data_IF_647794882352
#
_entry.id   IF_647794882352
#
_cell.length_a   1.000
_cell.length_b   1.000
_cell.length_c   1.000
_cell.angle_alpha   90.00
_cell.angle_beta   90.00
_cell.angle_gamma   90.00
#
_symmetry.space_group_name_H-M   'P 1'
#
loop_
_entity.id
_entity.type
_entity.pdbx_description
1 polymer ?
#
# COMPACT_ATOMS: atom_id res chain seq x y z
N UNK A 1 26.21 -4.24 27.64
CA UNK A 1 25.59 -3.08 27.08
C UNK A 1 24.77 -3.67 26.23
N UNK A 2 23.09 -3.59 25.99
CA UNK A 2 22.96 -4.37 24.79
C UNK A 2 22.44 -3.15 23.83
N UNK A 3 22.79 -2.97 22.82
CA UNK A 3 22.55 -1.92 21.85
C UNK A 3 21.06 -1.99 21.73
N UNK A 4 20.90 -0.99 21.64
CA UNK A 4 19.08 -0.91 21.47
C UNK A 4 19.06 -0.54 19.77
N UNK A 5 18.22 -2.16 19.36
CA UNK A 5 18.07 -2.15 17.94
C UNK A 5 16.75 -1.20 17.66
N UNK A 6 17.22 -0.39 16.98
CA UNK A 6 16.48 0.99 16.20
C UNK A 6 15.89 0.78 15.11
N UNK A 7 14.94 0.75 14.56
CA UNK A 7 14.08 0.37 12.86
C UNK A 7 15.23 1.32 12.28
N UNK A 8 15.96 1.39 10.58
CA UNK A 8 15.62 -0.32 10.02
C UNK A 8 15.82 -1.34 10.93
N UNK A 9 15.41 -2.42 10.77
CA UNK A 9 16.01 -3.59 11.28
C UNK A 9 17.82 -3.94 10.67
N UNK A 10 18.82 -4.37 11.30
CA UNK A 10 20.01 -4.58 10.56
C UNK A 10 19.46 -6.00 9.83
N UNK A 11 20.48 -6.32 8.62
CA UNK A 11 20.40 -7.17 7.59
C UNK A 11 20.67 -8.60 8.45
N UNK A 12 19.84 -9.56 7.84
CA UNK A 12 19.87 -11.00 8.70
C UNK A 12 19.47 -10.82 10.27
N UNK A 13 18.94 -10.13 10.98
CA UNK A 13 17.87 -10.34 12.22
C UNK A 13 17.34 -11.12 11.88
N UNK A 14 16.14 -11.72 10.99
CA UNK A 14 15.27 -12.87 11.00
C UNK A 14 16.58 -13.74 10.74
N UNK A 15 16.51 -15.16 11.14
CA UNK A 15 17.34 -16.58 10.85
C UNK A 15 16.00 -17.02 10.17
N UNK A 16 16.01 -17.46 8.86
CA UNK A 16 15.14 -18.19 7.76
C UNK A 16 15.29 -19.12 7.36
N UNK A 17 15.15 -20.59 7.97
CA UNK A 17 15.79 -21.58 7.52
C UNK A 17 14.57 -22.15 6.40
N UNK A 18 15.16 -23.14 5.48
CA UNK A 18 14.34 -23.57 4.66
C UNK A 18 13.08 -24.29 4.88
N UNK A 19 12.04 -23.54 4.40
CA UNK A 19 10.57 -24.33 4.22
C UNK A 19 10.62 -25.76 3.80
N UNK A 20 9.82 -26.46 4.20
CA UNK A 20 9.57 -27.94 3.99
C UNK A 20 8.56 -28.01 3.28
N UNK A 21 8.74 -28.98 2.32
CA UNK A 21 7.54 -29.03 1.55
C UNK A 21 6.18 -29.19 1.83
N UNK A 22 6.01 -29.85 3.19
CA UNK A 22 4.87 -29.42 3.95
C UNK A 22 3.85 -27.88 4.24
N UNK A 23 4.84 -27.13 4.73
CA UNK A 23 4.86 -25.73 5.24
C UNK A 23 4.57 -24.92 3.59
N UNK A 24 5.07 -25.37 2.72
CA UNK A 24 5.09 -24.39 1.67
C UNK A 24 3.55 -25.15 0.79
N UNK A 25 2.91 -25.92 1.09
CA UNK A 25 2.14 -26.14 0.27
C UNK A 25 1.15 -25.99 1.42
N UNK A 26 0.84 -25.84 2.83
CA UNK A 26 -0.09 -25.17 3.38
C UNK A 26 0.17 -23.58 3.68
N UNK A 27 1.11 -22.81 3.70
CA UNK A 27 1.21 -21.56 2.67
C UNK A 27 0.93 -21.22 1.43
N UNK A 28 0.80 -21.86 0.27
CA UNK A 28 -0.29 -21.52 -1.12
C UNK A 28 -1.80 -21.96 -0.58
N UNK A 29 -2.23 -23.07 0.19
CA UNK A 29 -3.01 -22.79 0.27
C UNK A 29 -4.20 -21.77 1.17
N UNK A 30 -3.58 -21.40 1.97
CA UNK A 30 -4.14 -20.51 2.92
C UNK A 30 -3.98 -19.13 1.65
N UNK A 31 -2.71 -19.07 1.34
CA UNK A 31 -2.59 -17.92 0.29
C UNK A 31 -3.31 -17.47 -0.28
N UNK A 32 -4.14 -18.53 -1.44
CA UNK A 32 -5.23 -18.74 -1.95
C UNK A 32 -6.35 -18.38 -1.47
N UNK A 33 -7.00 -18.95 -0.18
CA UNK A 33 -8.26 -18.55 0.84
C UNK A 33 -8.58 -17.41 1.17
N UNK A 34 -7.13 -16.62 1.32
CA UNK A 34 -7.01 -15.43 2.06
C UNK A 34 -7.46 -14.20 0.51
N UNK A 35 -6.61 -14.95 -0.60
CA UNK A 35 -6.91 -14.05 -1.33
C UNK A 35 -8.17 -13.54 -1.65
N UNK A 36 -9.30 -14.77 -1.86
CA UNK A 36 -10.66 -14.30 -2.50
C UNK A 36 -11.29 -14.29 -1.20
N UNK A 37 -10.98 -14.14 0.21
CA UNK A 37 -11.50 -14.19 1.24
C UNK A 37 -11.61 -12.04 1.07
N UNK A 38 -10.16 -11.54 0.62
CA UNK A 38 -10.19 -10.50 0.49
C UNK A 38 -11.23 -9.54 -0.82
N UNK A 39 -10.94 -10.30 -1.92
CA UNK A 39 -11.73 -10.50 -2.85
C UNK A 39 -13.70 -10.04 -2.41
N UNK A 40 -14.21 -11.30 -1.20
CA UNK A 40 -15.00 -11.13 -1.12
C UNK A 40 -15.40 -9.65 0.07
N UNK A 41 -14.86 -9.23 0.45
CA UNK A 41 -14.70 -8.44 1.44
C UNK A 41 -15.10 -7.40 0.58
N UNK A 42 -14.73 -6.83 -0.42
CA UNK A 42 -14.32 -5.80 -1.34
C UNK A 42 -15.43 -5.62 -2.02
N UNK A 43 -16.27 -6.51 -1.87
CA UNK A 43 -18.06 -6.50 -2.82
C UNK A 43 -18.71 -5.29 -1.70
N UNK A 44 -18.91 -4.02 -2.45
CA UNK A 44 -19.65 -3.11 -1.54
C UNK A 44 -21.13 -3.34 -1.49
N UNK A 45 -21.58 -4.39 -2.60
CA UNK A 45 -23.06 -4.49 -2.85
C UNK A 45 -23.20 -5.63 -3.14
N UNK A 46 -24.16 -6.40 -2.25
CA UNK A 46 -24.52 -7.83 -2.50
C UNK A 46 -23.35 -8.97 -1.77
N UNK A 47 -21.83 -8.13 -1.36
CA UNK A 47 -21.10 -9.19 -0.77
C UNK A 47 -21.61 -9.61 0.95
N UNK A 48 -20.34 -9.80 1.26
CA UNK A 48 -20.33 -10.71 2.57
C UNK A 48 -20.39 -9.47 3.79
N UNK A 49 -19.79 -8.59 3.51
CA UNK A 49 -19.85 -7.47 4.45
C UNK A 49 -20.89 -6.31 4.66
N UNK A 50 -21.68 -5.79 5.67
CA UNK A 50 -22.57 -4.43 5.52
C UNK A 50 -21.59 -3.34 5.72
N UNK A 51 -21.13 -3.06 4.33
CA UNK A 51 -20.27 -1.34 3.97
C UNK A 51 -21.14 -0.52 4.38
N UNK A 52 -20.52 0.78 5.17
CA UNK A 52 -21.71 1.65 5.34
C UNK A 52 -20.84 2.80 4.87
N UNK A 53 -20.96 3.78 4.29
CA UNK A 53 -20.44 4.85 3.14
C UNK A 53 -20.46 5.79 4.81
N UNK A 54 -18.63 5.87 4.92
CA UNK A 54 -18.34 6.94 6.18
C UNK A 54 -18.15 8.78 5.41
N UNK A 55 -17.68 8.61 3.44
CA UNK A 55 -16.99 9.96 3.40
C UNK A 55 -16.67 9.29 1.70
N UNK A 56 -18.09 10.86 1.06
CA UNK A 56 -17.71 10.38 -0.25
C UNK A 56 -16.83 11.52 -0.89
N UNK A 57 -15.14 11.61 -1.09
CA UNK A 57 -14.13 12.53 -1.38
C UNK A 57 -13.95 12.46 -2.84
N UNK A 58 -13.66 13.89 -3.95
CA UNK A 58 -13.34 13.33 -4.77
C UNK A 58 -12.50 12.67 -5.86
N UNK A 59 -11.84 11.73 -5.07
CA UNK A 59 -10.96 11.01 -5.47
C UNK A 59 -11.06 10.00 -4.90
N UNK A 60 -11.38 9.59 -3.79
CA UNK A 60 -12.15 8.25 -3.15
C UNK A 60 -13.47 8.51 -2.40
N UNK A 61 -13.60 7.30 -2.40
CA UNK A 61 -15.11 7.02 -1.41
C UNK A 61 -14.60 6.30 0.34
N UNK A 62 -14.95 6.13 1.19
CA UNK A 62 -14.71 5.90 2.03
C UNK A 62 -15.74 4.86 2.95
N UNK A 63 -15.71 3.22 3.66
CA UNK A 63 -16.83 2.86 3.93
C UNK A 63 -16.10 2.29 5.09
N UNK A 64 -17.29 1.88 6.20
CA UNK A 64 -16.84 1.16 7.47
C UNK A 64 -17.76 0.18 7.40
N UNK A 65 -17.45 -0.51 8.16
CA UNK A 65 -18.25 -2.05 8.44
C UNK A 65 -17.72 -2.66 10.27
N UNK A 66 -18.18 -3.56 10.69
CA UNK A 66 -18.42 -3.77 12.14
C UNK A 66 -18.06 -5.17 11.87
N UNK A 67 -17.19 -5.91 12.55
CA UNK A 67 -17.41 -7.80 12.70
C UNK A 67 -17.11 -8.44 13.93
N UNK A 68 -18.86 -8.32 14.26
CA UNK A 68 -19.33 -8.89 15.67
C UNK A 68 -17.88 -10.09 16.26
N UNK A 69 -17.93 -10.90 15.27
CA UNK A 69 -17.09 -12.20 15.76
C UNK A 69 -15.90 -11.89 16.70
N UNK A 70 -15.19 -10.88 16.28
CA UNK A 70 -13.44 -10.59 16.57
C UNK A 70 -13.66 -9.51 17.45
N UNK A 71 -15.30 -8.79 17.39
CA UNK A 71 -15.04 -7.27 17.76
C UNK A 71 -14.17 -5.88 17.70
N UNK A 72 -14.03 -6.45 16.12
CA UNK A 72 -13.10 -5.27 15.29
C UNK A 72 -13.60 -4.92 14.37
N UNK A 73 -13.07 -3.47 13.96
CA UNK A 73 -13.72 -2.55 13.01
C UNK A 73 -12.86 -2.77 11.19
N UNK A 74 -13.65 -2.79 9.96
CA UNK A 74 -13.04 -2.92 9.10
C UNK A 74 -13.49 -1.66 8.15
N UNK A 75 -12.44 -1.30 7.61
CA UNK A 75 -12.65 -0.22 6.48
C UNK A 75 -12.23 -0.25 5.17
N UNK A 76 -12.97 0.27 4.45
CA UNK A 76 -12.64 0.12 2.85
C UNK A 76 -12.36 1.40 2.17
N UNK A 77 -11.98 1.68 1.27
CA UNK A 77 -11.17 3.11 0.39
C UNK A 77 -11.65 2.15 -1.19
N UNK A 78 -12.32 3.05 -1.53
CA UNK A 78 -12.45 2.91 -3.03
C UNK A 78 -11.96 4.25 -4.04
N UNK A 79 -11.26 3.59 -5.29
CA UNK A 79 -10.96 4.92 -6.18
C UNK A 79 -11.14 4.16 -7.12
N UNK A 80 -10.73 4.88 -8.86
CA UNK A 80 -11.19 4.68 -9.91
C UNK A 80 -9.88 5.19 -10.53
N UNK A 81 -8.73 4.74 -11.49
CA UNK A 81 -7.98 5.12 -12.20
C UNK A 81 -7.82 4.69 -13.28
N UNK A 82 -6.64 5.31 -14.12
CA UNK A 82 -6.91 5.12 -15.50
C UNK A 82 -5.27 4.16 -15.91
N UNK A 83 -5.22 3.08 -16.37
CA UNK A 83 -4.28 2.08 -16.79
C UNK A 83 -4.33 0.51 -16.92
N UNK A 84 -3.38 0.00 -16.46
CA UNK A 84 -3.91 -1.59 -16.49
C UNK A 84 -3.16 -2.37 -15.12
N UNK A 85 -4.25 -3.57 -14.71
CA UNK A 85 -3.33 -4.67 -13.73
C UNK A 85 -1.91 -4.52 -13.51
N UNK A 86 -1.12 -4.71 -14.94
CA UNK A 86 0.34 -4.88 -14.71
C UNK A 86 0.59 -3.68 -14.12
N UNK A 87 0.09 -2.74 -14.72
CA UNK A 87 0.71 -1.06 -13.89
C UNK A 87 0.61 -1.58 -12.35
N UNK A 88 -0.39 -1.50 -12.18
CA UNK A 88 -0.85 -1.36 -10.56
C UNK A 88 -0.40 -2.74 -9.69
N UNK A 89 -0.34 -4.11 -10.46
CA UNK A 89 0.46 -4.87 -9.75
C UNK A 89 2.08 -4.62 -9.71
N UNK A 90 2.69 -3.67 -10.37
CA UNK A 90 3.85 -3.21 -10.24
C UNK A 90 4.37 -2.37 -8.95
N UNK A 91 3.44 -1.55 -8.89
CA UNK A 91 3.56 -0.71 -7.65
C UNK A 91 3.27 -1.77 -6.50
N UNK A 92 2.86 -2.86 -6.30
CA UNK A 92 3.12 -3.52 -5.34
C UNK A 92 4.21 -4.41 -5.43
N UNK A 93 5.18 -4.69 -6.29
CA UNK A 93 6.23 -5.48 -6.03
C UNK A 93 7.06 -5.50 -4.87
N UNK A 94 7.61 -6.58 -3.62
CA UNK A 94 8.13 -6.76 -2.87
C UNK A 94 8.63 -7.80 -2.71
N UNK A 95 9.46 -8.36 -3.83
CA UNK A 95 10.21 -9.81 -3.86
C UNK A 95 11.54 -9.71 -2.91
N UNK A 96 12.26 -8.48 -3.01
CA UNK A 96 13.29 -8.49 -1.95
C UNK A 96 13.00 -7.52 -1.09
N UNK A 97 14.11 -7.37 0.09
CA UNK A 97 13.67 -6.47 0.89
C UNK A 97 13.99 -4.78 0.42
N UNK A 98 15.00 -4.61 -0.40
CA UNK A 98 14.90 -3.57 -1.12
C UNK A 98 14.03 -2.66 -1.76
N UNK A 99 12.78 -3.77 -2.87
CA UNK A 99 11.60 -3.46 -3.26
C UNK A 99 10.79 -3.02 -1.93
N UNK A 100 10.79 -4.04 -0.81
CA UNK A 100 9.66 -3.60 0.18
C UNK A 100 10.03 -2.07 0.75
N UNK A 101 11.09 -1.77 1.26
CA UNK A 101 11.50 -0.31 1.46
C UNK A 101 11.52 0.49 0.69
N UNK A 102 11.61 0.74 -0.66
CA UNK A 102 10.67 1.40 -1.65
C UNK A 102 9.27 2.00 -1.94
N UNK A 103 8.88 0.07 -1.58
CA UNK A 103 7.56 0.37 -1.23
C UNK A 103 6.69 1.04 0.20
N UNK A 104 7.96 1.33 1.03
CA UNK A 104 7.77 1.90 2.35
C UNK A 104 7.88 3.44 1.56
N UNK A 105 8.87 3.88 0.72
CA UNK A 105 9.10 5.00 0.79
C UNK A 105 8.19 5.61 0.02
N UNK A 106 7.58 5.45 -0.81
CA UNK A 106 6.83 5.08 -1.82
C UNK A 106 5.14 5.45 -1.26
N UNK A 107 4.48 4.60 -1.03
CA UNK A 107 3.46 4.16 -0.45
C UNK A 107 3.65 5.08 1.72
N UNK A 108 4.32 5.65 1.60
CA UNK A 108 4.72 6.08 3.23
C UNK A 108 4.04 6.94 3.62
N UNK A 109 3.17 6.80 4.96
CA UNK A 109 3.28 8.17 5.81
C UNK A 109 3.52 6.75 7.22
N UNK A 110 3.26 5.75 7.20
CA UNK A 110 3.12 5.23 8.63
C UNK A 110 3.95 3.80 8.55
N UNK A 111 4.57 3.35 7.71
CA UNK A 111 5.49 1.93 7.20
C UNK A 111 6.86 2.54 8.07
N UNK A 112 7.46 1.52 9.13
CA UNK A 112 8.35 2.30 9.54
C UNK A 112 10.00 1.10 8.84
N UNK A 113 9.34 0.25 8.61
CA UNK A 113 10.26 -1.04 8.20
C UNK A 113 9.85 -2.13 7.61
N UNK A 114 10.16 -3.00 6.31
CA UNK A 114 9.54 -4.17 6.32
C UNK A 114 11.26 -5.29 5.44
N UNK A 115 10.73 -6.66 6.11
CA UNK A 115 11.77 -7.35 5.43
C UNK A 115 10.97 -8.46 5.27
N UNK A 116 11.55 -9.31 3.87
CA UNK A 116 10.74 -10.31 3.03
C UNK A 116 11.73 -11.29 4.32
N UNK A 117 10.79 -12.33 4.35
CA UNK A 117 11.08 -13.18 5.49
C UNK A 117 11.07 -14.64 4.32
N UNK A 118 10.32 -15.11 3.26
CA UNK A 118 10.73 -16.23 2.40
C UNK A 118 9.43 -15.47 1.39
N UNK A 119 10.28 -16.28 0.10
CA UNK A 119 9.39 -16.45 -1.52
C UNK A 119 8.78 -17.73 -1.59
N UNK A 120 7.68 -18.12 -1.15
CA UNK A 120 6.89 -18.97 -1.38
C UNK A 120 6.94 -19.49 -2.46
N UNK A 121 6.23 -18.58 -3.32
CA UNK A 121 5.86 -18.88 -5.17
C UNK A 121 6.27 -17.22 -5.31
N UNK A 122 7.55 -17.09 -6.04
CA UNK A 122 7.85 -16.14 -6.76
C UNK A 122 6.99 -15.82 -7.74
N UNK A 123 6.94 -14.58 -8.31
CA UNK A 123 6.52 -14.48 -9.78
C UNK A 123 7.26 -14.88 -11.16
N UNK A 124 6.64 -15.36 -12.33
CA UNK A 124 7.58 -15.68 -13.35
C UNK A 124 7.23 -14.96 -14.04
N UNK A 125 7.93 -15.07 -15.02
CA UNK A 125 7.18 -14.72 -16.47
C UNK A 125 6.10 -14.90 -17.35
N UNK A 126 5.59 -16.43 -16.99
CA UNK A 126 4.69 -17.34 -17.31
C UNK A 126 2.98 -16.75 -16.65
N UNK A 127 3.57 -15.88 -15.25
CA UNK A 127 2.69 -15.65 -14.32
C UNK A 127 3.13 -14.76 -13.19
N UNK A 128 3.44 -13.33 -14.13
CA UNK A 128 3.66 -12.32 -13.73
C UNK A 128 2.88 -11.40 -12.41
N UNK A 129 1.61 -11.75 -12.46
CA UNK A 129 0.75 -11.43 -11.50
C UNK A 129 0.49 -12.19 -10.05
N UNK A 130 0.84 -13.25 -10.31
CA UNK A 130 0.74 -14.17 -9.42
C UNK A 130 2.46 -14.53 -8.29
N UNK A 131 1.94 -13.90 -6.59
CA UNK A 131 2.94 -14.04 -5.78
C UNK A 131 2.46 -15.05 -4.63
N UNK A 132 3.06 -15.59 -3.57
CA UNK A 132 3.08 -16.02 -2.37
C UNK A 132 4.33 -15.75 -1.55
N UNK A 133 4.55 -15.08 -0.72
CA UNK A 133 5.64 -14.33 0.03
C UNK A 133 5.15 -14.66 1.71
N UNK A 134 6.23 -14.33 2.79
CA UNK A 134 6.10 -14.01 3.87
C UNK A 134 6.89 -12.57 3.94
N UNK A 135 6.18 -11.72 5.08
CA UNK A 135 7.27 -10.35 5.41
C UNK A 135 7.13 -10.25 6.34
N UNK A 136 7.57 -9.55 7.55
CA UNK A 136 7.69 -8.76 8.81
C UNK A 136 7.36 -7.47 8.29
N UNK A 137 6.64 -6.56 8.86
CA UNK A 137 6.43 -4.92 8.40
C UNK A 137 6.15 -4.27 10.02
N UNK A 138 7.09 -3.39 10.13
CA UNK A 138 6.73 -2.54 11.23
C UNK A 138 6.11 -1.39 10.91
N UNK A 139 5.21 -0.55 11.83
CA UNK A 139 3.98 0.42 11.86
C UNK A 139 4.25 1.61 12.75
N UNK A 140 4.04 2.48 12.11
CA UNK A 140 4.30 3.80 13.08
C UNK A 140 2.96 4.03 13.96
N UNK A 141 3.05 3.79 15.40
CA UNK A 141 1.54 4.23 16.05
C UNK A 141 0.91 5.59 15.23
N UNK A 142 -0.43 5.34 15.90
CA UNK A 142 -1.83 6.56 15.44
C UNK A 142 -1.19 7.43 16.82
N UNK A 143 -0.39 7.12 18.12
CA UNK A 143 -0.80 8.04 19.35
C UNK A 143 0.64 8.75 19.82
N UNK A 144 1.81 8.50 18.77
CA UNK A 144 3.02 9.20 18.94
C UNK A 144 3.80 8.45 19.55
N UNK A 145 4.30 8.89 21.08
CA UNK A 145 5.72 8.20 21.83
C UNK A 145 4.19 7.53 22.84
N UNK A 146 3.29 7.82 23.04
CA UNK A 146 2.37 6.99 24.40
C UNK A 146 1.92 5.75 23.73
N UNK A 147 1.48 5.16 22.68
CA UNK A 147 1.09 4.19 22.44
C UNK A 147 2.13 3.09 21.55
N UNK A 148 2.66 2.25 21.44
CA UNK A 148 4.07 1.66 20.85
C UNK A 148 3.29 1.37 19.19
N UNK A 149 4.87 1.20 18.64
CA UNK A 149 4.86 0.81 17.33
C UNK A 149 4.02 -0.62 17.20
N UNK A 150 3.48 -0.85 16.13
CA UNK A 150 3.02 -2.27 15.69
C UNK A 150 4.26 -3.05 14.84
N UNK A 151 4.18 -4.44 15.21
CA UNK A 151 4.84 -4.71 14.18
C UNK A 151 3.49 -6.35 12.87
N UNK A 152 3.54 -6.83 12.50
CA UNK A 152 2.97 -7.80 11.62
C UNK A 152 3.96 -8.57 11.15
N UNK A 153 3.64 -10.22 11.06
CA UNK A 153 4.67 -10.94 10.42
C UNK A 153 2.99 -11.53 9.43
N UNK A 154 2.95 -11.50 8.22
CA UNK A 154 2.48 -11.63 7.27
C UNK A 154 2.40 -12.96 6.24
N UNK A 155 1.60 -13.58 5.80
CA UNK A 155 1.73 -14.30 4.18
C UNK A 155 0.96 -13.11 3.28
N UNK A 156 1.59 -12.96 2.30
CA UNK A 156 0.85 -11.53 1.18
C UNK A 156 1.17 -12.70 -0.06
N UNK A 157 -0.34 -12.73 -0.65
CA UNK A 157 -0.48 -13.33 -1.91
C UNK A 157 -0.88 -12.43 -2.82
N UNK A 158 0.01 -12.59 -3.87
CA UNK A 158 -1.16 -11.75 -5.31
C UNK A 158 -1.24 -12.78 -6.19
N UNK A 159 -2.69 -12.74 -6.47
CA UNK A 159 -3.64 -13.31 -8.00
C UNK A 159 -4.25 -12.91 -8.73
N UNK A 160 -4.42 -13.12 -9.95
CA UNK A 160 -5.51 -13.18 -10.72
C UNK A 160 -6.25 -13.82 -10.82
N UNK A 161 -7.64 -13.44 -10.85
CA UNK A 161 -9.51 -13.81 -10.55
C UNK A 161 -9.90 -13.41 -11.80
N UNK A 162 -11.34 -13.45 -11.90
CA UNK A 162 -12.02 -13.18 -12.63
C UNK A 162 -13.75 -13.13 -11.74
N UNK A 163 -13.76 -11.41 -12.13
CA UNK A 163 -15.66 -10.58 -11.14
C UNK A 163 -16.42 -11.15 -12.16
N UNK A 164 -17.15 -12.52 -12.55
CA UNK A 164 -18.04 -12.41 -13.86
C UNK A 164 -17.26 -12.71 -14.79
N UNK A 165 -17.13 -11.37 -15.78
CA UNK A 165 -16.69 -11.32 -16.87
C UNK A 165 -15.52 -10.50 -16.86
N UNK A 166 -15.24 -9.65 -15.91
CA UNK A 166 -13.92 -8.42 -15.50
C UNK A 166 -12.59 -9.47 -15.22
N UNK A 167 -11.59 -9.01 -15.72
CA UNK A 167 -10.12 -9.35 -15.03
C UNK A 167 -10.28 -8.77 -14.00
N UNK A 168 -8.99 -9.34 -13.07
CA UNK A 168 -9.51 -8.56 -11.73
C UNK A 168 -8.10 -9.31 -11.38
N UNK A 169 -7.17 -8.45 -10.34
CA UNK A 169 -6.19 -9.10 -9.61
C UNK A 169 -6.23 -8.49 -7.80
N UNK A 170 -5.42 -9.45 -7.31
CA UNK A 170 -5.83 -9.50 -5.49
C UNK A 170 -4.38 -8.99 -5.02
N UNK A 171 -3.52 -8.15 -4.08
CA UNK A 171 -2.49 -8.27 -3.42
C UNK A 171 -3.43 -8.45 -2.06
N UNK A 172 -3.46 -9.44 -1.45
CA UNK A 172 -4.04 -9.59 0.12
C UNK A 172 -2.67 -10.62 0.85
N UNK A 173 -3.13 -9.75 2.63
CA UNK A 173 -2.26 -9.98 3.40
C UNK A 173 -2.92 -10.75 4.79
N UNK A 174 -2.51 -11.45 5.61
CA UNK A 174 -3.03 -12.22 6.33
C UNK A 174 -2.20 -12.36 7.41
N UNK A 175 -2.05 -12.35 8.92
CA UNK A 175 -0.84 -12.11 9.83
C UNK A 175 -0.94 -13.89 9.87
N UNK A 176 -0.12 -14.60 9.85
CA UNK A 176 0.28 -15.50 10.12
C UNK A 176 1.66 -15.49 11.47
N UNK A 177 1.60 -16.60 12.34
CA UNK A 177 2.51 -17.50 13.12
C UNK A 177 3.52 -18.03 12.35
N UNK A 178 4.98 -18.13 12.66
CA UNK A 178 5.92 -18.41 12.16
C UNK A 178 7.29 -18.49 13.26
N UNK A 179 7.95 -19.35 13.26
CA UNK A 179 9.33 -19.16 14.39
C UNK A 179 10.42 -18.56 13.90
N UNK A 180 11.04 -18.30 12.69
CA UNK A 180 11.47 -17.11 12.43
C UNK A 180 11.45 -15.88 12.35
N UNK A 181 9.36 -15.49 12.65
CA UNK A 181 8.96 -14.26 13.28
C UNK A 181 8.63 -13.90 14.61
N UNK A 182 9.40 -14.06 15.46
CA UNK A 182 8.90 -14.60 16.87
C UNK A 182 8.51 -12.77 17.35
N UNK A 183 7.70 -12.39 18.65
CA UNK A 183 7.04 -11.56 19.45
C UNK A 183 8.40 -10.65 19.48
N UNK A 184 8.32 -9.35 19.22
CA UNK A 184 9.30 -8.42 19.21
C UNK A 184 9.08 -7.09 20.36
N UNK A 185 7.96 -7.35 20.88
CA UNK A 185 7.71 -6.27 21.59
C UNK A 185 8.39 -5.92 22.85
N UNK A 186 8.85 -6.83 23.98
CA UNK A 186 9.80 -7.05 24.96
C UNK A 186 10.76 -6.31 24.26
N UNK A 187 11.77 -6.74 23.44
CA UNK A 187 12.75 -6.67 22.21
C UNK A 187 12.73 -5.38 22.17
N UNK A 188 12.22 -4.52 21.18
CA UNK A 188 12.21 -3.42 20.31
C UNK A 188 10.85 -2.46 20.66
N UNK A 189 9.81 -2.88 20.93
CA UNK A 189 8.88 -2.24 21.79
C UNK A 189 7.84 -1.80 20.69
N UNK A 190 7.78 -3.15 19.90
CA UNK A 190 6.98 -3.45 18.78
C UNK A 190 5.74 -4.18 19.43
N UNK A 191 4.41 -3.85 19.32
CA UNK A 191 3.05 -4.62 19.38
C UNK A 191 2.67 -5.35 18.16
N UNK A 192 2.75 -6.40 18.54
CA UNK A 192 2.21 -7.48 17.43
C UNK A 192 0.46 -7.41 17.07
N UNK A 193 0.54 -7.02 15.80
CA UNK A 193 -0.78 -6.87 15.46
C UNK A 193 -1.51 -7.89 14.27
N UNK A 194 -2.88 -7.89 14.57
CA UNK A 194 -3.35 -9.12 13.78
C UNK A 194 -4.04 -8.69 12.61
N UNK A 195 -3.53 -8.86 11.36
CA UNK A 195 -4.91 -9.04 10.22
C UNK A 195 -5.34 -10.11 9.61
N UNK A 196 -6.25 -10.03 9.66
CA UNK A 196 -7.84 -10.85 9.51
C UNK A 196 -8.04 -10.58 7.51
N UNK A 197 -6.83 -10.17 7.20
CA UNK A 197 -7.38 -10.16 5.44
C UNK A 197 -7.76 -9.17 5.15
N UNK A 198 -6.57 -8.24 5.03
CA UNK A 198 -6.71 -6.77 4.29
C UNK A 198 -5.69 -6.64 2.59
N UNK A 199 -6.14 -5.84 2.24
CA UNK A 199 -5.46 -5.89 0.98
C UNK A 199 -6.29 -5.02 -0.30
N UNK A 200 -5.48 -4.52 -1.73
CA UNK A 200 -6.06 -4.06 -2.79
C UNK A 200 -6.43 -4.87 -3.51
N UNK A 201 -7.90 -4.58 -4.30
CA UNK A 201 -8.66 -5.60 -5.50
C UNK A 201 -8.62 -4.98 -5.85
N UNK A 202 -8.59 -5.14 -7.18
CA UNK A 202 -7.89 -3.97 -8.79
C UNK A 202 -8.89 -5.21 -9.84
N UNK A 203 -10.06 -4.20 -10.45
CA UNK A 203 -10.84 -5.22 -11.11
C UNK A 203 -10.99 -3.99 -12.18
N UNK A 204 -11.31 -4.70 -13.43
CA UNK A 204 -11.32 -3.65 -15.03
C UNK A 204 -12.88 -3.09 -14.89
N UNK A 205 -12.60 -2.29 -15.11
CA UNK A 205 -14.19 -1.34 -15.29
C UNK A 205 -14.83 -1.89 -16.22
N UNK A 206 -16.04 -2.13 -16.00
CA UNK A 206 -16.88 -2.84 -16.71
C UNK A 206 -17.91 -1.86 -18.18
N UNK A 207 -17.84 -0.52 -17.70
CA UNK A 207 -18.54 0.51 -18.10
C UNK A 207 -17.22 1.50 -18.84
N UNK A 208 -16.34 1.52 -18.53
CA UNK A 208 -14.96 2.56 -18.69
C UNK A 208 -14.03 1.51 -19.00
N UNK A 209 -14.24 1.41 -20.36
CA UNK A 209 -13.04 0.39 -20.66
C UNK A 209 -11.28 1.30 -20.71
N UNK A 210 -10.22 1.12 -19.83
CA UNK A 210 -9.13 1.68 -19.51
C UNK A 210 -8.93 2.15 -18.02
N UNK A 211 -10.29 2.05 -17.22
CA UNK A 211 -10.58 1.83 -16.15
C UNK A 211 -10.36 1.09 -15.40
N UNK A 212 -9.54 1.42 -14.35
CA UNK A 212 -9.98 0.35 -12.79
C UNK A 212 -10.54 0.57 -11.71
N UNK A 213 -11.39 -0.48 -11.36
CA UNK A 213 -12.00 -0.14 -10.30
C UNK A 213 -10.90 -0.50 -9.08
N UNK A 214 -10.38 0.48 -8.27
CA UNK A 214 -9.47 -0.17 -6.99
C UNK A 214 -10.58 -0.26 -5.70
N UNK A 215 -10.48 -1.24 -5.26
CA UNK A 215 -10.92 -1.27 -3.44
C UNK A 215 -9.84 -1.96 -2.75
N UNK A 216 -9.49 -1.01 -2.09
CA UNK A 216 -8.22 -1.15 -0.35
C UNK A 216 -9.06 -1.75 0.51
N UNK A 217 -9.04 -2.57 1.31
CA UNK A 217 -9.92 -3.55 2.46
C UNK A 217 -8.75 -3.38 3.79
N UNK A 218 -8.77 -2.96 4.88
CA UNK A 218 -8.55 -2.93 5.88
C UNK A 218 -9.22 -4.01 7.32
N UNK A 219 -8.78 -5.02 7.47
CA UNK A 219 -9.75 -5.61 8.48
C UNK A 219 -8.14 -6.11 9.65
N UNK A 220 -8.22 -4.76 10.74
CA UNK A 220 -6.72 -5.34 11.77
C UNK A 220 -7.35 -5.11 13.16
N UNK A 221 -7.23 -5.86 13.97
CA UNK A 221 -6.90 -5.54 14.86
C UNK A 221 -5.26 -5.13 15.11
N UNK A 222 -4.99 -3.61 16.22
CA UNK A 222 -3.57 -3.29 16.55
C UNK A 222 -3.46 -3.80 17.71
N UNK A 223 -4.09 -4.72 17.99
CA UNK A 223 -4.16 -5.37 19.49
C UNK A 223 -3.50 -4.73 20.32
N UNK A 224 -3.82 -4.66 21.82
CA UNK A 224 -3.23 -4.42 23.29
C UNK A 224 -1.76 -4.47 23.70
N UNK A 225 -0.54 -3.70 23.62
CA UNK A 225 0.38 -4.61 24.01
C UNK A 225 0.74 -4.80 25.34
N UNK A 226 1.46 -6.11 25.82
CA UNK A 226 1.60 -6.61 27.37
C UNK A 226 2.02 -5.36 28.16
N UNK A 227 2.98 -4.73 27.94
CA UNK A 227 2.98 -3.59 28.16
C UNK A 227 2.24 -2.17 27.99
N UNK A 228 0.94 -2.00 27.37
CA UNK A 228 -0.13 -0.47 27.19
C UNK A 228 -0.92 -1.31 28.30
N UNK A 229 -1.09 -2.51 29.42
CA UNK A 229 -2.18 -2.69 29.97
C UNK A 229 -2.65 -1.87 30.54
N UNK A 230 -1.56 -0.83 30.71
CA UNK A 230 -2.25 0.84 32.35
C UNK A 230 -2.64 1.84 31.32
N UNK A 231 -2.81 1.66 30.03
CA UNK A 231 -3.77 2.88 28.86
C UNK A 231 -4.95 1.35 28.76
N UNK A 232 -5.23 0.08 29.27
CA UNK A 232 -6.14 -0.40 28.51
C UNK A 232 -7.72 -0.07 28.61
N UNK A 233 -8.12 0.72 29.83
CA UNK A 233 -9.45 1.63 29.34
C UNK A 233 -9.10 2.67 28.99
N UNK A 234 -8.09 3.45 28.69
CA UNK A 234 -8.00 4.58 27.51
C UNK A 234 -7.72 4.55 26.54
N UNK A 235 -7.27 3.04 25.77
CA UNK A 235 -7.10 2.75 24.47
C UNK A 235 -8.30 2.09 23.96
N UNK A 236 -9.23 1.60 24.85
CA UNK A 236 -10.56 0.95 24.35
C UNK A 236 -11.82 1.67 23.66
N UNK A 237 -11.11 3.04 24.86
CA UNK A 237 -12.18 4.22 25.12
C UNK A 237 -11.69 5.10 23.24
N UNK A 238 -11.02 5.03 22.85
CA UNK A 238 -10.26 5.36 21.59
C UNK A 238 -10.33 4.99 20.39
N UNK A 239 -11.28 4.09 20.36
CA UNK A 239 -11.57 3.56 18.90
C UNK A 239 -11.92 4.40 18.07
N UNK A 240 -11.42 5.57 17.60
CA UNK A 240 -12.05 6.92 16.99
C UNK A 240 -9.73 6.93 16.10
N UNK A 241 -9.01 6.61 16.97
CA UNK A 241 -7.59 6.80 16.49
C UNK A 241 -7.66 5.86 15.69
N UNK A 242 -7.99 4.20 16.24
CA UNK A 242 -7.79 3.47 14.79
C UNK A 242 -8.93 3.57 13.75
N UNK A 243 -9.58 4.53 14.35
CA UNK A 243 -10.89 4.78 13.11
C UNK A 243 -10.36 6.05 12.08
N UNK A 244 -9.41 6.65 12.22
CA UNK A 244 -8.27 8.11 11.86
C UNK A 244 -7.45 7.55 11.05
N UNK A 245 -6.96 6.04 11.86
CA UNK A 245 -5.69 5.46 10.98
C UNK A 245 -6.28 5.12 10.08
N UNK A 246 -7.02 4.90 10.18
CA UNK A 246 -7.71 3.20 8.90
C UNK A 246 -8.53 4.68 7.85
N UNK A 247 -9.24 5.49 8.58
CA UNK A 247 -9.27 6.64 6.81
C UNK A 247 -8.37 7.03 6.67
N UNK A 248 -7.08 7.18 6.84
CA UNK A 248 -6.21 7.93 6.53
C UNK A 248 -5.14 7.05 5.49
N UNK A 249 -5.32 5.52 5.78
CA UNK A 249 -4.90 4.42 4.94
C UNK A 249 -5.72 4.26 3.64
N UNK A 250 -6.89 3.98 4.04
CA UNK A 250 -7.89 4.30 2.91
C UNK A 250 -8.37 5.28 1.91
N UNK A 251 -7.55 6.25 2.17
CA UNK A 251 -7.20 7.71 1.50
C UNK A 251 -6.47 7.59 1.11
N UNK A 252 -5.27 6.41 1.23
CA UNK A 252 -3.91 6.49 0.48
C UNK A 252 -4.08 6.00 -0.97
N UNK A 253 -5.65 4.99 -1.21
CA UNK A 253 -6.07 4.68 -1.98
C UNK A 253 -5.87 5.33 -3.74
N UNK A 254 -6.41 6.56 -2.77
CA UNK A 254 -6.00 7.53 -3.99
C UNK A 254 -4.88 7.85 -5.03
N UNK A 255 -3.52 7.71 -4.11
CA UNK A 255 -2.39 7.93 -4.56
C UNK A 255 -2.02 7.32 -5.45
N UNK A 256 -2.64 6.07 -5.34
CA UNK A 256 -2.08 5.10 -6.91
C UNK A 256 -1.68 5.66 -8.07
N UNK A 257 -3.04 6.42 -8.12
CA UNK A 257 -3.58 7.14 -9.69
C UNK A 257 -2.14 8.22 -9.96
N UNK A 258 -1.39 8.74 -8.70
CA UNK A 258 -0.68 9.92 -8.85
C UNK A 258 1.02 8.39 -9.17
N UNK A 259 0.84 7.67 -8.38
CA UNK A 259 2.27 6.96 -8.61
C UNK A 259 2.17 6.46 -9.89
N UNK A 260 1.12 5.79 -10.79
CA UNK A 260 0.93 5.82 -12.23
C UNK A 260 1.41 6.09 -13.25
N UNK A 261 1.08 7.57 -13.05
CA UNK A 261 1.31 8.89 -13.74
C UNK A 261 2.56 9.20 -13.71
N UNK A 262 3.36 9.21 -12.05
CA UNK A 262 4.75 9.33 -11.84
C UNK A 262 5.50 8.07 -12.41
N UNK A 263 5.21 6.80 -12.36
CA UNK A 263 5.80 5.93 -13.22
C UNK A 263 5.75 6.00 -14.75
N UNK A 264 4.97 6.50 -15.55
CA UNK A 264 4.55 6.56 -16.70
C UNK A 264 5.51 8.09 -17.48
N UNK A 265 5.73 9.28 -16.33
CA UNK A 265 6.87 10.29 -16.45
C UNK A 265 7.76 9.77 -16.27
N UNK A 266 8.33 8.30 -15.42
CA UNK A 266 9.72 8.26 -15.25
C UNK A 266 10.20 7.58 -16.39
N UNK A 267 9.29 6.72 -17.48
CA UNK A 267 9.77 6.01 -17.99
C UNK A 267 9.81 6.43 -19.69
N UNK A 268 9.26 7.39 -19.47
CA UNK A 268 9.34 8.82 -20.87
C UNK A 268 10.19 9.05 -21.31
N UNK A 269 10.50 9.53 -22.75
CA UNK A 269 12.07 9.85 -22.81
C UNK A 269 11.95 11.30 -22.62
N UNK A 270 13.13 11.74 -22.58
CA UNK A 270 13.19 13.53 -21.77
C UNK A 270 13.79 14.07 -23.18
N UNK A 271 13.21 14.99 -23.39
CA UNK A 271 13.88 15.53 -24.75
C UNK A 271 15.48 16.54 -24.56
N UNK A 272 16.08 16.00 -25.66
CA UNK A 272 17.67 17.02 -25.37
C UNK A 272 16.84 18.69 -25.63
N UNK A 273 18.26 19.57 -25.53
CA UNK A 273 18.51 20.88 -25.19
C UNK A 273 17.63 21.42 -27.21
N UNK A 274 18.54 20.81 -27.94
CA UNK A 274 18.03 20.75 -29.19
C UNK A 274 15.96 20.50 -29.38
N UNK A 275 15.42 19.57 -29.00
CA UNK A 275 13.78 19.48 -28.94
C UNK A 275 12.86 20.66 -28.58
N UNK A 276 14.08 21.43 -27.84
CA UNK A 276 13.07 22.29 -26.98
C UNK A 276 12.41 23.56 -27.46
N UNK A 277 11.38 24.19 -26.80
CA UNK A 277 11.34 25.90 -27.59
C UNK A 277 12.11 26.69 -27.06
N UNK A 278 13.25 27.82 -27.30
CA UNK A 278 13.95 28.64 -26.92
C UNK A 278 13.06 29.75 -25.85
N UNK A 279 14.08 29.48 -24.48
CA UNK A 279 13.02 30.03 -23.45
C UNK A 279 12.91 31.52 -23.75
N UNK A 280 14.10 32.04 -24.67
CA UNK A 280 13.93 33.50 -24.77
C UNK A 280 13.11 33.95 -25.97
N UNK A 281 12.66 32.66 -26.63
CA UNK A 281 11.16 33.17 -27.99
C UNK A 281 9.16 33.02 -27.30
N UNK A 282 9.51 32.44 -26.12
CA UNK A 282 8.48 32.80 -25.38
C UNK A 282 7.92 33.68 -24.00
N UNK A 283 6.75 34.49 -24.76
CA UNK A 283 6.38 35.55 -23.79
C UNK A 283 4.70 35.01 -22.95
N UNK A 284 4.43 34.07 -22.67
CA UNK A 284 3.67 33.29 -22.25
C UNK A 284 3.88 32.02 -22.07
N UNK A 285 3.77 31.55 -20.27
CA UNK A 285 3.77 30.29 -20.26
C UNK A 285 2.91 29.26 -21.04
N UNK A 286 3.38 28.10 -21.43
CA UNK A 286 2.00 27.06 -22.20
C UNK A 286 1.29 26.52 -21.14
N UNK A 287 1.54 26.24 -19.71
CA UNK A 287 0.43 26.05 -19.06
C UNK A 287 -1.17 26.95 -18.96
N UNK A 288 -0.86 28.08 -18.04
CA UNK A 288 -1.75 29.03 -17.56
C UNK A 288 -1.74 30.38 -18.48
N UNK A 289 -1.30 30.69 -19.37
CA UNK A 289 -1.04 31.54 -20.82
C UNK A 289 -0.85 32.70 -20.68
N UNK A 290 -0.47 32.82 -19.03
CA UNK A 290 -0.17 34.45 -18.43
C UNK A 290 1.21 34.89 -18.89
N UNK A 291 1.91 36.32 -19.35
CA UNK A 291 2.76 36.50 -19.72
C UNK A 291 4.08 36.32 -18.24
N UNK A 292 5.20 36.19 -19.05
CA UNK A 292 6.45 36.03 -18.22
C UNK A 292 6.43 37.85 -17.77
N UNK A 293 6.33 38.11 -16.61
CA UNK A 293 6.98 39.07 -15.99
C UNK A 293 8.16 39.25 -15.63
N UNK A 294 8.97 40.21 -15.62
CA UNK A 294 10.33 40.44 -15.43
C UNK A 294 11.70 39.67 -14.41
N UNK A 295 10.77 39.77 -13.36
CA UNK A 295 11.57 39.02 -11.98
C UNK A 295 11.44 37.47 -12.13
N UNK A 296 10.52 36.33 -12.48
CA UNK A 296 10.20 35.47 -12.59
C UNK A 296 11.33 34.39 -13.33
N UNK A 297 11.72 33.21 -13.29
CA UNK A 297 12.68 32.18 -13.67
C UNK A 297 11.57 31.50 -14.86
N UNK A 298 12.02 31.01 -15.87
CA UNK A 298 11.88 30.04 -16.99
C UNK A 298 12.24 29.18 -17.21
N UNK A 299 11.49 28.13 -17.15
CA UNK A 299 12.00 26.57 -17.46
C UNK A 299 11.38 26.04 -18.40
N UNK A 300 12.09 25.34 -19.02
CA UNK A 300 11.60 23.91 -20.33
C UNK A 300 11.43 22.77 -19.76
N UNK A 301 10.04 22.28 -19.85
CA UNK A 301 9.74 21.15 -19.16
C UNK A 301 10.29 19.91 -20.39
N UNK A 302 11.21 18.83 -19.54
CA UNK A 302 12.02 18.35 -20.18
C UNK A 302 10.98 17.59 -20.76
N UNK A 303 10.16 17.48 -20.98
CA UNK A 303 9.03 15.85 -21.50
C UNK A 303 8.45 16.56 -22.71
N UNK A 304 7.53 18.05 -23.31
CA UNK A 304 7.18 18.40 -23.90
C UNK A 304 7.97 19.72 -24.63
N UNK A 305 9.31 19.78 -24.18
CA UNK A 305 9.77 21.17 -24.39
C UNK A 305 9.07 22.44 -24.24
N UNK A 306 8.21 22.61 -23.97
CA UNK A 306 7.49 23.90 -23.70
C UNK A 306 8.08 25.10 -22.49
N UNK A 307 7.67 26.02 -22.47
CA UNK A 307 8.14 27.25 -21.35
C UNK A 307 7.08 27.25 -20.65
N UNK A 308 7.76 27.10 -19.05
CA UNK A 308 6.81 27.23 -17.90
C UNK A 308 7.24 28.17 -16.63
N UNK A 309 6.72 28.43 -15.93
CA UNK A 309 6.60 29.25 -14.79
C UNK A 309 7.30 28.70 -13.55
N UNK A 310 6.98 27.07 -13.38
CA UNK A 310 7.72 26.75 -11.96
C UNK A 310 8.86 25.77 -12.87
N UNK A 311 9.48 25.78 -11.58
CA UNK A 311 10.69 24.41 -12.12
C UNK A 311 10.16 23.37 -12.07
N UNK A 312 9.86 22.43 -13.32
CA UNK A 312 8.98 21.36 -14.02
C UNK A 312 9.79 20.42 -12.78
N UNK A 313 10.83 20.11 -11.97
CA UNK A 313 10.90 19.46 -11.33
C UNK A 313 10.51 19.74 -9.54
N UNK A 314 9.26 20.91 -9.17
CA UNK A 314 8.95 21.34 -8.25
C UNK A 314 7.41 21.19 -8.54
N UNK A 315 6.80 20.63 -9.57
CA UNK A 315 5.42 20.31 -9.96
C UNK A 315 4.64 18.60 -9.35
N UNK A 316 6.26 18.31 -8.71
CA UNK A 316 5.57 16.44 -8.41
C UNK A 316 5.81 16.79 -7.08
#
# INVERSE_FOLDING_TARGET
MSMATSLPLPQHFFLCPPLTDGEVAHFLVQASQNAMNVVSKAQLRGGCVPWTLMSDEADAKIYKAYDESNGSTLHCGVTQVVGTIEEVAALFKTETTEDAKEYCRRFGNRLLDAVVLYNVKPSSADTPLEKVGISWRAFKSPGGKIILNRDTCVLESHHEFKLGTQRGWVCALTSIEHPCCPDLEQELGLVRMQNYGSGHVVVESKTRPGYLDITYVTHVDVSLGKSEWVLDAVLRQKSWLADISMKKRCRNVAKIDQFLRENRLSQSRLLQCDAMVPVASCRKCFLCQSNFGPWKKRWNCLKCGQVHWHDPFRLY
#
